data_IF_924129867680
#
_entry.id   IF_924129867680
#
_cell.length_a   1.000
_cell.length_b   1.000
_cell.length_c   1.000
_cell.angle_alpha   90.00
_cell.angle_beta   90.00
_cell.angle_gamma   90.00
#
_symmetry.space_group_name_H-M   'P 1'
#
loop_
_entity.id
_entity.type
_entity.pdbx_description
1 polymer ?
#
# COMPACT_ATOMS: atom_id res chain seq x y z
N UNK A 1 -9.56 7.17 -25.23
CA UNK A 1 -8.13 6.01 -24.92
C UNK A 1 -6.96 6.86 -24.25
N UNK A 2 -6.83 9.01 -24.50
CA UNK A 2 -5.88 9.23 -23.58
C UNK A 2 -6.67 9.05 -22.08
N UNK A 3 -7.28 9.40 -21.24
CA UNK A 3 -7.57 9.22 -20.54
C UNK A 3 -7.28 7.74 -19.52
N UNK A 4 -7.80 6.71 -20.45
CA UNK A 4 -7.48 5.53 -19.95
C UNK A 4 -6.10 5.44 -20.01
N UNK A 5 -4.49 5.72 -20.55
CA UNK A 5 -3.35 6.23 -20.63
C UNK A 5 -3.43 6.52 -19.27
N UNK A 6 -3.46 7.37 -19.03
CA UNK A 6 -3.21 8.54 -18.02
C UNK A 6 -3.58 7.34 -16.43
N UNK A 7 -5.05 6.49 -16.64
CA UNK A 7 -5.37 6.30 -15.58
C UNK A 7 -4.41 5.00 -15.36
N UNK A 8 -4.05 4.50 -16.38
CA UNK A 8 -2.90 3.10 -16.22
C UNK A 8 -1.83 3.06 -15.99
N UNK A 9 -1.38 4.53 -16.27
CA UNK A 9 -0.29 4.92 -15.77
C UNK A 9 0.12 5.50 -14.35
N UNK A 10 -1.16 5.87 -13.52
CA UNK A 10 -1.67 6.14 -12.59
C UNK A 10 -1.67 4.75 -11.28
N UNK A 11 -2.39 3.79 -12.27
CA UNK A 11 -2.43 2.68 -11.76
C UNK A 11 -0.76 1.24 -11.42
N UNK A 12 -0.03 1.78 -12.68
CA UNK A 12 1.31 1.01 -12.41
C UNK A 12 2.11 1.58 -11.80
N UNK A 13 1.96 2.95 -11.09
CA UNK A 13 2.84 3.81 -10.49
C UNK A 13 2.23 3.11 -8.85
N UNK A 14 1.35 3.24 -8.92
CA UNK A 14 1.17 2.50 -7.49
C UNK A 14 1.48 0.98 -6.99
N UNK A 15 1.49 0.45 -8.31
CA UNK A 15 1.94 -1.09 -7.92
C UNK A 15 3.53 -1.11 -7.41
N UNK A 16 4.06 0.20 -8.54
CA UNK A 16 5.61 0.27 -8.39
C UNK A 16 5.67 0.95 -7.02
N UNK A 17 5.31 2.00 -6.39
CA UNK A 17 4.87 2.42 -5.11
C UNK A 17 4.85 1.39 -4.28
N UNK A 18 3.89 0.72 -3.79
CA UNK A 18 3.60 -0.48 -3.05
C UNK A 18 5.06 -1.48 -3.34
N UNK A 19 5.54 -2.11 -4.50
CA UNK A 19 6.27 -2.98 -4.43
C UNK A 19 8.09 -2.15 -3.94
N UNK A 20 7.99 -1.71 -4.30
CA UNK A 20 9.40 -0.74 -3.35
C UNK A 20 9.23 -0.26 -2.46
N UNK A 21 8.17 -0.10 -1.62
CA UNK A 21 7.72 0.80 0.12
C UNK A 21 8.11 -0.98 0.61
N UNK A 22 7.50 -2.00 -0.05
CA UNK A 22 8.00 -3.53 0.52
C UNK A 22 8.60 -4.02 0.33
N UNK A 23 9.54 -3.79 -0.68
CA UNK A 23 10.67 -3.93 -0.96
C UNK A 23 11.80 -3.59 0.23
N UNK A 24 11.93 -2.38 0.37
CA UNK A 24 13.38 -1.38 0.87
C UNK A 24 12.70 -2.02 2.26
N UNK A 25 11.81 -2.08 2.99
CA UNK A 25 11.02 -2.33 4.17
C UNK A 25 11.21 -3.31 4.81
N UNK A 26 11.46 -4.42 3.71
CA UNK A 26 11.60 -5.98 3.66
C UNK A 26 13.25 -5.99 4.55
N UNK A 27 14.26 -5.21 3.90
CA UNK A 27 15.49 -5.51 3.95
C UNK A 27 15.77 -4.59 5.10
N UNK A 28 15.29 -3.66 5.68
CA UNK A 28 14.92 -3.27 7.18
C UNK A 28 15.46 -4.30 8.13
N UNK A 29 16.38 -4.19 8.77
CA UNK A 29 16.46 -5.08 10.30
C UNK A 29 15.87 -4.35 11.10
N UNK A 30 14.59 -4.98 11.12
CA UNK A 30 13.58 -4.91 12.53
C UNK A 30 13.89 -5.19 13.59
N UNK A 31 13.84 -4.63 14.78
CA UNK A 31 13.89 -4.90 16.13
C UNK A 31 13.03 -6.59 16.34
N UNK A 32 13.29 -7.04 16.96
CA UNK A 32 13.03 -8.51 17.23
C UNK A 32 11.44 -8.37 18.06
N UNK A 33 10.64 -8.69 17.44
CA UNK A 33 9.34 -8.39 18.21
C UNK A 33 9.25 -9.90 18.96
N UNK A 34 8.81 -10.19 20.55
CA UNK A 34 8.72 -10.57 21.19
C UNK A 34 8.03 -12.02 20.28
N UNK A 35 7.73 -13.10 20.05
CA UNK A 35 7.49 -13.58 19.68
C UNK A 35 6.23 -14.30 20.76
N UNK A 36 5.35 -13.84 21.31
CA UNK A 36 4.01 -14.95 21.63
C UNK A 36 3.55 -15.37 21.33
N UNK A 37 3.57 -16.61 21.27
CA UNK A 37 2.54 -17.13 20.06
C UNK A 37 1.19 -17.17 20.33
N UNK A 38 0.55 -15.45 19.82
CA UNK A 38 -0.99 -15.42 20.23
C UNK A 38 -1.64 -16.68 19.46
N UNK A 39 -2.29 -17.77 20.19
CA UNK A 39 -2.23 -18.96 19.86
C UNK A 39 -3.47 -18.69 18.85
N UNK A 40 -3.43 -18.91 17.41
CA UNK A 40 -3.99 -19.60 16.15
C UNK A 40 -3.19 -19.64 15.21
N UNK A 41 -2.24 -20.45 14.70
CA UNK A 41 -1.49 -20.78 14.14
C UNK A 41 -1.94 -21.64 12.67
N UNK A 42 -3.61 -22.14 12.87
CA UNK A 42 -4.19 -22.90 12.02
C UNK A 42 -5.03 -21.95 11.39
N UNK A 43 -4.40 -21.65 10.17
CA UNK A 43 -5.31 -21.00 9.16
C UNK A 43 -6.63 -21.57 8.75
N UNK A 44 -7.20 -23.11 9.39
CA UNK A 44 -8.03 -23.63 8.66
C UNK A 44 -9.14 -23.62 9.90
N UNK A 45 -8.74 -22.55 10.85
CA UNK A 45 -9.58 -22.37 12.25
C UNK A 45 -10.27 -21.22 12.41
N UNK A 46 -9.33 -19.91 12.22
CA UNK A 46 -9.46 -18.78 12.49
C UNK A 46 -9.84 -17.58 11.57
N UNK A 47 -9.68 -17.65 10.61
CA UNK A 47 -10.35 -16.87 9.44
C UNK A 47 -10.47 -17.76 8.56
N UNK A 48 -11.59 -17.51 7.33
CA UNK A 48 -11.78 -18.26 6.59
C UNK A 48 -9.98 -17.33 5.53
N UNK A 49 -9.90 -18.67 4.54
CA UNK A 49 -8.74 -18.11 3.76
C UNK A 49 -9.11 -17.39 2.81
N UNK A 50 -10.35 -16.80 2.20
CA UNK A 50 -11.00 -15.55 1.61
C UNK A 50 -10.79 -14.60 2.40
N UNK A 51 -10.86 -14.04 3.36
CA UNK A 51 -10.80 -13.38 4.25
C UNK A 51 -9.51 -12.77 4.09
N UNK A 52 -8.12 -13.92 4.39
CA UNK A 52 -6.85 -13.17 4.05
C UNK A 52 -6.51 -13.02 2.84
N UNK A 53 -7.16 -13.44 1.96
CA UNK A 53 -6.36 -13.46 0.06
C UNK A 53 -7.27 -12.18 0.24
N UNK A 54 -8.52 -11.12 0.42
CA UNK A 54 -9.14 -10.42 0.23
C UNK A 54 -8.33 -9.03 1.02
N UNK A 55 -8.09 -8.96 2.09
CA UNK A 55 -6.95 -8.30 3.19
C UNK A 55 -5.79 -8.05 2.45
N UNK A 56 -5.17 -8.62 1.76
CA UNK A 56 -3.90 -8.88 0.81
C UNK A 56 -4.20 -8.40 -0.07
N UNK A 57 -4.98 -8.67 -0.92
CA UNK A 57 -5.26 -7.91 -2.19
C UNK A 57 -5.74 -6.19 -2.03
N UNK A 58 -6.42 -6.60 -0.83
CA UNK A 58 -6.93 -4.82 -0.32
C UNK A 58 -6.12 -4.00 0.20
N UNK A 59 -5.04 -4.24 1.04
CA UNK A 59 -3.72 -3.62 1.29
C UNK A 59 -2.27 -3.65 0.20
N UNK A 60 -2.73 -4.52 -0.84
CA UNK A 60 -1.91 -4.28 -2.29
C UNK A 60 -2.26 -3.59 -3.09
N UNK A 61 -3.27 -3.48 -3.61
CA UNK A 61 -3.78 -3.13 -4.90
C UNK A 61 -4.81 -1.14 -4.45
N UNK A 62 -4.74 -0.94 -3.54
CA UNK A 62 -5.52 0.17 -3.03
C UNK A 62 -5.05 1.47 -3.43
N UNK A 63 -3.37 1.32 -3.36
CA UNK A 63 -2.43 2.29 -4.06
C UNK A 63 -2.81 2.72 -5.17
N UNK A 64 -2.29 1.25 -6.01
CA UNK A 64 -3.18 1.51 -7.67
C UNK A 64 -4.38 2.23 -7.71
N UNK A 65 -5.04 1.41 -7.18
CA UNK A 65 -6.64 2.40 -7.43
C UNK A 65 -6.98 3.77 -7.20
N UNK A 66 -6.03 4.32 -6.51
CA UNK A 66 -5.89 5.54 -5.77
C UNK A 66 -5.00 6.70 -6.62
N UNK A 67 -3.85 5.85 -7.23
CA UNK A 67 -3.12 6.89 -8.56
C UNK A 67 -4.07 6.92 -9.72
N UNK A 68 -4.87 5.71 -9.93
CA UNK A 68 -5.44 5.35 -11.01
C UNK A 68 -6.76 6.03 -11.23
N UNK A 69 -7.32 6.65 -10.20
CA UNK A 69 -8.12 7.98 -9.89
C UNK A 69 -7.86 8.99 -9.77
N UNK A 70 -6.73 9.26 -9.18
CA UNK A 70 -6.15 10.57 -9.06
C UNK A 70 -5.92 11.21 -10.67
N UNK A 71 -5.11 10.19 -11.73
CA UNK A 71 -4.90 10.74 -12.50
C UNK A 71 -5.91 10.55 -14.02
N UNK A 72 -7.12 9.56 -13.61
CA UNK A 72 -8.51 10.21 -14.46
C UNK A 72 -9.19 11.03 -14.59
N UNK A 73 -9.10 11.60 -12.80
CA UNK A 73 -9.48 13.16 -12.46
C UNK A 73 -8.42 14.35 -13.23
N UNK A 74 -6.81 14.08 -12.72
CA UNK A 74 -6.35 14.94 -13.22
C UNK A 74 -6.16 15.34 -14.58
N UNK A 75 -6.26 14.13 -15.77
CA UNK A 75 -5.83 14.43 -17.27
C UNK A 75 -6.40 15.63 -17.49
N UNK A 76 -7.53 15.90 -17.59
CA UNK A 76 -8.02 17.39 -17.95
C UNK A 76 -8.60 18.68 -17.25
N UNK A 77 -8.40 18.46 -15.60
CA UNK A 77 -8.90 19.36 -15.19
C UNK A 77 -8.04 19.79 -14.19
N UNK A 78 -6.64 19.60 -14.35
CA UNK A 78 -5.48 20.10 -12.89
C UNK A 78 -4.67 20.69 -13.75
N UNK A 79 -4.39 21.65 -12.65
CA UNK A 79 -2.45 22.35 -13.37
C UNK A 79 -0.93 21.72 -13.09
N UNK A 80 -0.59 21.75 -13.78
CA UNK A 80 0.49 20.55 -13.31
C UNK A 80 1.43 20.80 -12.06
N UNK A 81 1.44 21.57 -11.57
CA UNK A 81 1.83 21.77 -10.38
C UNK A 81 1.05 21.19 -9.05
N UNK A 82 -0.30 21.37 -9.41
CA UNK A 82 -1.15 20.49 -8.33
C UNK A 82 -1.44 19.33 -8.36
N UNK A 83 -1.42 19.04 -9.61
CA UNK A 83 -1.44 17.23 -10.06
C UNK A 83 0.00 17.26 -9.41
N UNK A 84 1.03 17.21 -9.86
CA UNK A 84 2.66 17.31 -8.86
C UNK A 84 2.32 16.89 -7.84
N UNK A 85 2.18 17.61 -6.74
CA UNK A 85 2.03 17.86 -5.41
C UNK A 85 1.28 17.00 -4.84
N UNK A 86 0.01 16.87 -5.78
CA UNK A 86 -0.99 15.71 -5.25
C UNK A 86 -0.49 13.84 -5.29
N UNK A 87 0.13 13.84 -6.45
CA UNK A 87 0.84 12.55 -6.87
C UNK A 87 1.92 12.57 -5.61
N UNK A 88 3.08 13.47 -5.24
CA UNK A 88 3.88 13.39 -4.25
C UNK A 88 3.27 13.02 -2.98
N UNK A 89 2.29 13.55 -2.22
CA UNK A 89 1.78 13.89 -0.87
C UNK A 89 1.06 12.34 -1.17
N UNK A 90 0.34 11.92 -2.10
CA UNK A 90 -0.58 10.32 -2.02
C UNK A 90 0.67 9.14 -1.62
N UNK A 91 2.16 9.80 -2.69
CA UNK A 91 3.23 8.35 -2.78
C UNK A 91 4.09 8.48 -1.45
N UNK A 92 4.11 9.70 -0.86
CA UNK A 92 4.59 9.53 0.46
C UNK A 92 3.72 9.20 1.64
N UNK A 93 2.46 9.34 1.74
CA UNK A 93 1.65 8.43 2.50
C UNK A 93 1.16 7.33 2.29
N UNK A 94 1.36 6.61 0.85
CA UNK A 94 1.74 5.07 0.74
C UNK A 94 3.18 4.34 1.12
N UNK A 95 3.85 5.51 1.16
CA UNK A 95 5.42 4.72 1.77
C UNK A 95 4.90 4.98 3.59
N UNK A 96 4.63 6.15 4.04
CA UNK A 96 4.48 5.82 5.38
C UNK A 96 3.44 4.95 6.13
N UNK A 97 2.42 4.56 4.72
CA UNK A 97 1.39 3.53 5.52
C UNK A 97 1.80 2.27 5.11
N UNK A 98 2.86 1.87 4.78
CA UNK A 98 3.76 0.72 4.61
C UNK A 98 4.98 0.71 5.46
N UNK A 99 5.35 1.45 5.65
CA UNK A 99 6.35 2.16 6.79
C UNK A 99 5.56 1.53 8.67
N UNK A 100 4.81 2.26 8.81
CA UNK A 100 3.96 1.90 9.38
C UNK A 100 3.43 0.26 9.86
N UNK A 101 2.74 -0.16 8.77
CA UNK A 101 2.31 -1.84 8.97
C UNK A 101 3.88 -2.65 9.26
N UNK A 102 5.33 -2.22 8.83
CA UNK A 102 6.48 -2.94 9.22
C UNK A 102 6.52 -2.07 11.05
N UNK A 103 6.41 -0.97 10.94
CA UNK A 103 6.80 -0.54 12.48
C UNK A 103 5.83 -0.85 13.89
N UNK A 104 4.97 -0.95 13.51
CA UNK A 104 3.85 -1.13 14.40
C UNK A 104 3.88 -2.69 15.05
N UNK A 105 4.34 -3.86 13.94
CA UNK A 105 5.27 -4.94 14.58
C UNK A 105 6.19 -4.33 15.56
N UNK A 106 7.32 -4.11 14.93
CA UNK A 106 8.43 -3.72 15.71
C UNK A 106 8.27 -2.88 17.01
N UNK A 107 7.29 -1.86 17.21
CA UNK A 107 6.88 -1.14 18.59
C UNK A 107 6.04 -1.99 19.23
N UNK A 108 5.64 -2.93 19.15
CA UNK A 108 4.94 -3.35 19.93
C UNK A 108 3.29 -2.67 20.01
N UNK A 109 3.12 -1.86 18.96
CA UNK A 109 1.87 -1.29 19.23
C UNK A 109 0.47 -2.16 19.01
N UNK A 110 0.29 -2.89 17.99
CA UNK A 110 -0.60 -4.01 18.56
C UNK A 110 -0.10 -5.21 19.01
N UNK A 111 -0.30 -5.14 20.43
CA UNK A 111 -0.01 -6.39 21.36
C UNK A 111 -1.95 -6.97 21.42
#
# INVERSE_FOLDING_TARGET
MKRLAAALGGFIWGLLATWASLYAFSRIRWPATPSHSTGCNDMEHCASHAVFIVGLLALTLWPSVLFAAINAFAYRRWSSRKWATVVVVATLFVVFFHLASYAAGALGLFS
#
